data_IF_529340849233
#
_entry.id   IF_529340849233
#
_cell.length_a   1.000
_cell.length_b   1.000
_cell.length_c   1.000
_cell.angle_alpha   90.00
_cell.angle_beta   90.00
_cell.angle_gamma   90.00
#
_symmetry.space_group_name_H-M   'P 1'
#
loop_
_entity.id
_entity.type
_entity.pdbx_description
1 polymer ?
#
# COMPACT_ATOMS: atom_id res chain seq x y z
N UNK A 1 3.79 3.28 -2.53
CA UNK A 1 2.37 3.15 -2.91
C UNK A 1 1.27 2.73 -1.53
N UNK A 2 0.49 3.56 -1.19
CA UNK A 2 -0.30 3.01 0.12
C UNK A 2 -1.28 3.11 -1.01
N UNK A 3 -2.18 1.77 0.09
CA UNK A 3 -4.04 1.95 -0.40
C UNK A 3 -3.80 1.06 0.61
N UNK A 4 -5.64 0.71 0.55
CA UNK A 4 -6.25 -0.42 1.77
C UNK A 4 -6.50 -1.71 1.29
N UNK A 5 -6.54 -1.53 -0.32
CA UNK A 5 -6.81 -3.00 -0.99
C UNK A 5 -6.08 -2.92 -2.45
N UNK A 6 -5.66 -4.31 -2.61
CA UNK A 6 -4.42 -4.19 -4.03
C UNK A 6 -5.13 -5.81 -3.98
N UNK A 7 -5.02 -6.36 -5.71
CA UNK A 7 -5.01 -7.62 -5.90
C UNK A 7 -4.27 -8.71 -4.80
N UNK A 8 -5.24 -9.54 -4.70
CA UNK A 8 -5.99 -10.66 -5.36
C UNK A 8 -7.48 -9.91 -5.28
N UNK A 9 -7.57 -9.12 -4.63
CA UNK A 9 -9.04 -8.55 -4.36
C UNK A 9 -9.27 -7.85 -6.11
N UNK A 10 -10.90 -8.41 -6.47
CA UNK A 10 -11.32 -7.84 -7.70
C UNK A 10 -12.02 -6.66 -7.48
N UNK A 11 -11.56 -5.23 -8.26
CA UNK A 11 -12.12 -4.20 -8.49
C UNK A 11 -11.53 -3.41 -9.10
N UNK A 12 -12.14 -2.32 -9.31
CA UNK A 12 -11.69 -0.98 -10.16
C UNK A 12 -10.75 -0.16 -9.66
N UNK A 13 -10.48 -0.15 -8.59
CA UNK A 13 -9.43 0.68 -7.63
C UNK A 13 -8.17 -0.56 -7.73
N UNK A 14 -8.37 -1.82 -7.07
CA UNK A 14 -7.35 -2.40 -6.89
C UNK A 14 -6.24 -2.68 -8.23
N UNK A 15 -7.30 -3.11 -9.29
CA UNK A 15 -7.13 -3.43 -11.10
C UNK A 15 -5.69 -1.82 -11.46
N UNK A 16 -6.68 -1.03 -11.25
CA UNK A 16 -5.73 0.59 -11.55
C UNK A 16 -4.59 0.70 -10.88
N UNK A 17 -4.57 0.53 -9.67
CA UNK A 17 -2.91 0.71 -8.69
C UNK A 17 -2.01 -0.32 -8.99
N UNK A 18 -2.82 -2.36 -9.26
CA UNK A 18 -1.91 -3.36 -9.45
C UNK A 18 -1.29 -2.83 -10.83
N UNK A 19 -1.80 -2.31 -12.44
CA UNK A 19 -1.19 -1.83 -13.46
C UNK A 19 -0.34 -0.93 -13.70
N UNK A 20 -0.80 0.24 -12.73
CA UNK A 20 0.24 1.43 -12.46
C UNK A 20 1.88 1.29 -11.96
N UNK A 21 1.22 0.08 -10.71
CA UNK A 21 2.88 -0.23 -9.96
C UNK A 21 3.47 -1.20 -11.45
N UNK A 22 3.05 -2.13 -12.00
CA UNK A 22 3.00 -3.16 -12.67
C UNK A 22 4.20 -2.14 -13.84
N UNK A 23 3.50 -1.26 -14.46
CA UNK A 23 3.94 -0.48 -15.14
C UNK A 23 4.79 0.73 -14.78
N UNK A 24 5.18 1.29 -13.67
CA UNK A 24 6.39 1.38 -12.67
C UNK A 24 7.49 0.70 -12.42
N UNK A 25 7.40 -0.57 -12.53
CA UNK A 25 8.06 -1.57 -12.83
C UNK A 25 8.76 -2.10 -14.40
N UNK A 26 7.84 -2.12 -14.64
CA UNK A 26 8.49 -2.45 -16.33
C UNK A 26 9.09 -1.11 -17.14
N UNK A 27 9.01 -0.17 -16.50
CA UNK A 27 10.22 0.99 -16.42
C UNK A 27 11.24 1.24 -15.88
N UNK A 28 11.39 0.28 -15.11
CA UNK A 28 12.83 0.09 -14.21
C UNK A 28 13.14 0.76 -12.83
N UNK A 29 11.60 1.03 -12.34
CA UNK A 29 11.82 1.36 -11.11
C UNK A 29 11.50 0.39 -9.96
N UNK A 30 12.05 0.44 -8.93
CA UNK A 30 11.44 -0.23 -7.63
C UNK A 30 10.10 0.43 -6.90
N UNK A 31 9.24 -0.89 -7.08
CA UNK A 31 7.68 -0.47 -6.32
C UNK A 31 7.58 -1.14 -4.88
N UNK A 32 7.53 -0.59 -4.24
CA UNK A 32 6.58 -1.15 -2.84
C UNK A 32 5.12 -0.62 -2.59
N UNK A 33 4.39 -1.57 -2.29
CA UNK A 33 3.11 -1.34 -2.22
C UNK A 33 2.97 -2.01 -0.81
N UNK A 34 2.25 -0.56 0.29
CA UNK A 34 1.24 -1.30 1.31
C UNK A 34 0.11 -1.01 1.24
N UNK A 35 -0.36 -2.57 1.59
CA UNK A 35 -1.63 -2.58 1.61
C UNK A 35 -2.35 -3.10 2.82
N UNK A 36 -3.61 -4.26 2.90
CA UNK A 36 -4.07 -4.55 3.45
C UNK A 36 -4.09 -6.14 3.49
N UNK A 37 -4.63 -6.36 4.08
CA UNK A 37 -4.65 -8.53 4.39
C UNK A 37 -5.98 -8.63 4.77
N UNK A 38 -6.35 -8.31 3.81
CA UNK A 38 -7.66 -8.24 3.41
C UNK A 38 -8.49 -10.10 3.42
N UNK A 39 -7.75 -11.08 2.69
CA UNK A 39 -8.23 -12.37 3.08
C UNK A 39 -7.17 -13.01 3.88
N UNK A 40 -7.50 -14.11 4.35
CA UNK A 40 -7.16 -15.13 5.57
C UNK A 40 -5.89 -15.62 4.64
N UNK A 41 -5.77 -16.08 3.50
CA UNK A 41 -4.68 -16.91 3.05
C UNK A 41 -2.97 -16.21 2.21
N UNK A 42 -3.84 -14.82 2.20
CA UNK A 42 -2.43 -13.91 1.65
C UNK A 42 -1.12 -13.71 2.54
N UNK A 43 -0.16 -13.76 1.57
CA UNK A 43 1.09 -13.64 2.20
C UNK A 43 1.25 -11.95 3.15
N UNK A 44 1.79 -12.18 4.37
CA UNK A 44 2.02 -10.79 5.01
C UNK A 44 2.70 -10.06 3.87
N UNK A 45 4.05 -10.54 3.34
CA UNK A 45 4.97 -9.93 2.14
C UNK A 45 4.92 -10.79 1.16
N UNK A 46 5.34 -10.12 -0.13
CA UNK A 46 5.11 -11.21 -1.81
C UNK A 46 5.39 -10.65 -2.82
N UNK A 47 6.10 -10.70 -3.60
CA UNK A 47 6.87 -10.11 -4.87
C UNK A 47 5.72 -10.79 -5.95
N UNK A 48 5.41 -9.96 -6.45
CA UNK A 48 4.29 -10.21 -7.45
C UNK A 48 4.32 -9.03 -8.74
N UNK A 49 5.10 -9.88 -10.21
CA UNK A 49 5.35 -9.21 -11.35
C UNK A 49 6.56 -7.59 -10.72
N UNK A 50 7.09 -7.86 -9.84
CA UNK A 50 8.61 -7.34 -9.81
C UNK A 50 7.81 -6.51 -8.51
N UNK A 51 6.61 -6.18 -7.65
CA UNK A 51 5.81 -5.12 -7.06
C UNK A 51 6.31 -5.71 -5.50
N UNK A 52 7.15 -5.16 -5.01
CA UNK A 52 7.11 -5.56 -3.19
C UNK A 52 6.13 -5.68 -2.70
N UNK A 53 4.73 -6.25 -2.44
CA UNK A 53 3.62 -6.23 -1.60
C UNK A 53 3.73 -6.60 -0.42
N UNK A 54 3.23 -5.19 0.92
CA UNK A 54 3.44 -5.70 2.03
C UNK A 54 1.71 -5.42 2.85
N UNK A 55 1.71 -6.41 3.29
CA UNK A 55 0.17 -6.53 4.02
C UNK A 55 0.34 -6.46 5.29
N UNK A 56 -0.52 -5.17 5.71
CA UNK A 56 -1.05 -5.35 6.95
C UNK A 56 -2.02 -5.60 7.09
N UNK A 57 -2.23 -5.70 8.96
CA UNK A 57 -4.21 -5.75 9.53
C UNK A 57 -5.02 -5.61 9.03
N UNK A 58 -5.92 -5.60 8.64
CA UNK A 58 -7.21 -5.05 8.31
C UNK A 58 -8.12 -5.63 9.27
N UNK A 59 -8.89 -4.82 10.95
CA UNK A 59 -9.86 -5.71 11.46
C UNK A 59 -11.07 -5.26 11.26
N UNK A 60 -11.59 -5.06 10.19
CA UNK A 60 -12.95 -4.66 9.69
C UNK A 60 -13.07 -4.12 8.09
N UNK A 61 -14.16 -4.21 7.08
CA UNK A 61 -14.34 -3.82 5.95
C UNK A 61 -15.45 -2.38 6.35
N UNK A 62 -14.79 -1.38 7.03
CA UNK A 62 -15.99 -0.52 7.35
C UNK A 62 -15.02 0.85 7.73
N UNK A 63 -15.38 2.12 7.67
CA UNK A 63 -14.65 3.31 8.08
C UNK A 63 -14.13 3.16 8.74
N UNK A 64 -14.35 2.79 10.02
CA UNK A 64 -12.81 2.35 11.12
C UNK A 64 -12.49 1.38 11.27
N UNK A 65 -12.87 0.49 10.58
CA UNK A 65 -11.42 -0.59 10.14
C UNK A 65 -10.76 -0.49 9.17
N UNK A 66 -10.63 0.56 8.18
CA UNK A 66 -10.23 1.44 7.08
C UNK A 66 -8.95 2.11 7.64
N UNK A 67 -9.21 3.45 8.95
CA UNK A 67 -9.16 4.10 9.75
C UNK A 67 -7.95 3.12 10.50
N UNK A 68 -8.34 2.56 11.19
CA UNK A 68 -7.58 1.54 12.28
C UNK A 68 -6.47 1.06 11.35
N UNK A 69 -6.58 0.29 10.27
CA UNK A 69 -5.24 -0.29 8.84
C UNK A 69 -4.63 0.89 8.93
N UNK A 70 -5.02 2.01 7.98
CA UNK A 70 -4.31 3.51 7.54
C UNK A 70 -3.45 3.56 8.86
N UNK A 71 -3.97 3.67 10.14
CA UNK A 71 -2.97 4.06 11.32
C UNK A 71 -1.64 2.95 11.59
N UNK A 72 -2.17 1.37 11.84
CA UNK A 72 -1.60 0.57 12.26
C UNK A 72 -0.36 0.11 10.53
N UNK A 73 -0.46 0.61 9.66
CA UNK A 73 0.30 -0.04 8.49
C UNK A 73 1.26 1.42 8.52
N UNK A 74 1.30 2.49 9.27
CA UNK A 74 2.29 3.56 9.13
C UNK A 74 3.79 2.91 9.53
N UNK A 75 4.09 2.64 10.89
CA UNK A 75 5.33 2.04 11.06
C UNK A 75 5.84 1.56 9.38
N UNK A 76 5.16 0.45 8.74
CA UNK A 76 5.76 -0.35 8.02
C UNK A 76 6.00 0.57 6.52
N UNK A 77 4.84 1.65 6.34
CA UNK A 77 4.82 2.49 5.68
C UNK A 77 6.36 3.66 5.58
N UNK A 78 6.43 4.12 6.42
CA UNK A 78 7.82 5.38 6.88
C UNK A 78 8.42 4.28 6.62
N UNK A 79 9.59 3.30 7.14
CA UNK A 79 9.93 2.49 6.92
C UNK A 79 10.69 2.22 5.70
N UNK A 80 9.80 2.48 4.34
CA UNK A 80 9.80 2.03 3.05
C UNK A 80 9.96 3.41 2.70
N UNK A 81 9.34 4.76 2.82
CA UNK A 81 9.31 5.96 2.58
C UNK A 81 10.29 6.59 2.54
N UNK A 82 11.13 6.68 3.69
CA UNK A 82 12.69 6.92 4.02
C UNK A 82 13.50 6.47 2.82
N UNK A 83 13.62 5.21 1.93
CA UNK A 83 14.14 4.66 0.99
C UNK A 83 13.39 5.12 -0.57
N UNK A 84 12.14 5.79 -0.13
CA UNK A 84 11.18 6.46 -1.49
C UNK A 84 11.41 7.63 -2.21
N UNK A 85 11.55 7.89 -3.60
CA UNK A 85 11.99 8.98 -3.88
C UNK A 85 10.48 9.44 -3.93
N UNK A 86 9.26 8.67 -4.44
CA UNK A 86 8.17 9.52 -4.68
C UNK A 86 7.09 8.51 -3.92
N UNK A 87 6.23 8.80 -2.94
CA UNK A 87 5.47 8.85 -2.05
C UNK A 87 3.51 8.69 -3.25
N UNK A 88 3.07 7.68 -2.98
CA UNK A 88 1.93 7.77 -4.07
C UNK A 88 0.63 7.29 -3.22
N UNK A 89 -0.58 7.97 -2.35
CA UNK A 89 -1.87 7.73 -1.80
C UNK A 89 -2.85 7.14 -3.17
N UNK A 90 -3.20 6.31 -2.73
CA UNK A 90 -4.23 5.91 -3.21
C UNK A 90 -5.22 5.72 -2.43
N UNK A 91 -6.60 5.96 -2.44
CA UNK A 91 -7.91 6.47 -1.81
C UNK A 91 -7.59 7.57 -0.60
N UNK A 92 -8.77 7.85 -0.05
CA UNK A 92 -8.57 8.96 1.14
C UNK A 92 -7.78 8.30 2.30
N UNK A 93 -7.74 6.73 2.56
CA UNK A 93 -7.35 6.45 3.92
C UNK A 93 -5.83 6.37 4.20
N UNK A 94 -5.64 6.67 2.52
CA UNK A 94 -4.09 6.38 2.58
C UNK A 94 -3.10 7.92 2.52
N UNK A 95 -3.87 8.99 2.78
CA UNK A 95 -4.05 10.50 2.05
C UNK A 95 -3.04 10.20 4.05
N UNK A 96 -3.51 10.40 4.96
CA UNK A 96 -2.89 10.80 5.87
C UNK A 96 -1.37 9.79 6.34
N UNK A 97 -1.26 8.49 6.06
CA UNK A 97 -0.25 7.96 5.94
C UNK A 97 1.04 8.64 5.00
N UNK A 98 0.54 8.80 4.27
CA UNK A 98 1.67 9.46 2.92
C UNK A 98 2.03 11.03 3.32
N UNK A 99 1.15 11.95 4.25
CA UNK A 99 1.43 13.08 4.35
C UNK A 99 2.19 12.84 5.72
N UNK A 100 2.14 11.95 6.37
CA UNK A 100 3.31 11.34 7.93
C UNK A 100 4.30 11.30 7.58
N UNK A 101 4.60 10.11 6.43
CA UNK A 101 5.72 9.74 5.78
C UNK A 101 6.64 10.40 4.96
N UNK A 102 5.66 11.93 4.71
CA UNK A 102 6.60 12.72 4.18
C UNK A 102 7.68 13.63 4.95
N UNK A 103 6.61 14.35 6.27
CA UNK A 103 7.24 14.84 7.16
C UNK A 103 8.48 14.11 7.97
N UNK A 104 8.45 13.07 7.55
CA UNK A 104 9.91 11.92 8.28
C UNK A 104 11.06 11.97 7.59
N UNK A 105 10.72 12.49 6.31
CA UNK A 105 11.86 12.45 5.36
C UNK A 105 12.35 14.41 5.19
N UNK A 106 12.03 15.39 5.42
CA UNK A 106 12.59 16.61 6.09
C UNK A 106 13.98 15.97 7.44
#
# INVERSE_FOLDING_TARGET
>A
MHSVYFTPELGGLESHVYFLCRALVARGHEVDAVTSRSLPDLAAHEVMDGVRIWRTWLPARNTAGWATHALCSMPRFSSLAEKADVLHAQDIAAVLPCMLAQRVRD
#
